data_IF_369086506080
#
_entry.id   IF_369086506080
#
_cell.length_a   1.000
_cell.length_b   1.000
_cell.length_c   1.000
_cell.angle_alpha   90.00
_cell.angle_beta   90.00
_cell.angle_gamma   90.00
#
_symmetry.space_group_name_H-M   'P 1'
#
loop_
_entity.id
_entity.type
_entity.pdbx_description
1 polymer ?
#
# COMPACT_ATOMS: atom_id res chain seq x y z
N UNK A 1 20.38 5.28 -5.43
CA UNK A 1 19.52 4.39 -4.71
C UNK A 1 19.02 3.40 -5.64
N UNK A 2 19.26 2.37 -4.95
CA UNK A 2 18.63 0.89 -4.97
C UNK A 2 17.05 0.86 -5.22
N UNK A 3 16.85 0.15 -5.93
CA UNK A 3 15.46 0.32 -6.18
C UNK A 3 14.04 0.19 -5.29
N UNK A 4 14.62 -1.04 -3.79
CA UNK A 4 14.01 -1.40 -2.24
C UNK A 4 14.28 -0.13 -1.83
N UNK A 5 15.55 1.06 -1.51
CA UNK A 5 15.63 1.48 -0.83
C UNK A 5 14.39 3.07 -1.29
N UNK A 6 14.04 3.06 -2.15
CA UNK A 6 13.11 3.86 -3.07
C UNK A 6 11.50 3.54 -2.33
N UNK A 7 11.06 2.39 -2.66
CA UNK A 7 9.85 1.33 -2.06
C UNK A 7 10.25 1.46 -0.71
N UNK A 8 11.18 1.47 0.28
CA UNK A 8 11.13 1.71 1.80
C UNK A 8 10.79 3.07 1.93
N UNK A 9 11.28 4.41 0.87
CA UNK A 9 11.47 5.53 1.36
C UNK A 9 9.71 6.01 1.12
N UNK A 10 9.26 5.59 0.45
CA UNK A 10 7.52 5.50 -0.29
C UNK A 10 6.86 5.03 0.79
N UNK A 11 7.17 3.77 1.51
CA UNK A 11 6.67 3.49 2.52
C UNK A 11 6.80 4.07 3.96
N UNK A 12 7.90 4.73 4.16
CA UNK A 12 8.16 5.54 5.70
C UNK A 12 7.29 6.77 5.77
N UNK A 13 7.53 7.81 3.87
CA UNK A 13 6.66 8.85 3.61
C UNK A 13 5.18 8.31 3.93
N UNK A 14 4.51 7.53 4.39
CA UNK A 14 3.11 6.63 4.41
C UNK A 14 2.65 7.50 6.07
N UNK A 15 3.26 7.56 6.79
CA UNK A 15 3.11 8.48 8.32
C UNK A 15 3.29 9.86 8.37
N UNK A 16 4.01 10.77 7.31
CA UNK A 16 3.41 11.83 7.00
C UNK A 16 2.19 11.96 6.30
N UNK A 17 1.51 11.41 5.36
CA UNK A 17 0.00 11.33 4.54
C UNK A 17 -0.74 10.12 4.75
N UNK A 18 -1.11 9.57 5.57
CA UNK A 18 -1.52 8.54 5.90
C UNK A 18 -2.92 8.39 5.37
N UNK A 19 -3.34 9.45 5.19
CA UNK A 19 -5.02 9.16 3.87
C UNK A 19 -4.46 9.29 2.78
N UNK A 20 -3.49 8.75 1.97
CA UNK A 20 -3.58 9.22 0.60
C UNK A 20 -3.65 7.51 -0.32
N UNK A 21 -3.62 7.53 -0.99
CA UNK A 21 -4.04 6.54 -1.79
C UNK A 21 -5.71 6.65 -2.16
N UNK A 22 -6.15 5.18 -2.79
CA UNK A 22 -7.45 4.53 -2.93
C UNK A 22 -8.07 3.82 -1.56
N UNK A 23 -9.07 4.03 -1.22
CA UNK A 23 -9.81 3.37 -0.62
C UNK A 23 -10.13 2.13 -1.37
N UNK A 24 -9.85 0.99 -0.67
CA UNK A 24 -10.32 -0.33 -0.87
C UNK A 24 -11.53 -1.15 0.09
N UNK A 25 -11.94 -0.19 0.29
CA UNK A 25 -13.30 -1.00 2.00
C UNK A 25 -13.92 -1.98 0.87
N UNK A 26 -14.47 -2.20 0.02
CA UNK A 26 -14.68 -3.15 -0.88
C UNK A 26 -14.46 -4.42 -1.14
N UNK A 27 -12.79 -4.70 -0.80
CA UNK A 27 -11.92 -5.84 -0.41
C UNK A 27 -11.54 -5.62 0.90
N UNK A 28 -11.40 -5.11 2.03
CA UNK A 28 -10.64 -5.11 3.12
C UNK A 28 -10.89 -3.68 4.34
N UNK A 29 -11.60 -3.96 5.28
CA UNK A 29 -11.83 -2.24 5.95
C UNK A 29 -10.54 -1.75 6.44
N UNK A 30 -10.74 -0.61 5.83
CA UNK A 30 -10.01 0.19 5.67
C UNK A 30 -8.59 0.43 5.45
N UNK A 31 -8.50 -0.93 4.13
CA UNK A 31 -8.01 -0.85 3.16
C UNK A 31 -7.85 0.10 2.11
N UNK A 32 -6.26 0.33 1.63
CA UNK A 32 -5.66 1.89 0.82
C UNK A 32 -4.79 0.93 0.15
N UNK A 33 -4.55 1.65 -1.20
CA UNK A 33 -3.66 1.20 -2.53
C UNK A 33 -3.05 2.29 -2.92
N UNK A 34 -1.58 2.11 -2.88
CA UNK A 34 -1.12 3.17 -3.74
C UNK A 34 -0.46 2.58 -4.92
N UNK A 35 -0.50 3.37 -6.25
CA UNK A 35 0.71 2.62 -6.86
C UNK A 35 1.97 2.89 -6.66
N UNK A 36 3.21 2.82 -6.56
CA UNK A 36 4.75 3.43 -6.96
C UNK A 36 5.37 2.92 -8.04
N UNK A 37 5.84 3.96 -8.69
CA UNK A 37 6.47 3.82 -10.14
C UNK A 37 5.44 3.22 -11.19
N UNK A 38 4.93 2.91 -11.16
CA UNK A 38 3.86 1.96 -12.26
C UNK A 38 4.08 0.30 -12.09
N UNK A 39 4.47 0.10 -11.44
CA UNK A 39 4.98 -1.32 -11.14
C UNK A 39 5.18 -1.73 -9.88
N UNK A 40 4.70 -1.53 -9.10
CA UNK A 40 4.21 -1.48 -7.43
C UNK A 40 2.82 -0.87 -7.28
N UNK A 41 2.08 -2.06 -6.31
CA UNK A 41 0.76 -1.62 -5.68
C UNK A 41 1.03 -1.61 -4.40
N UNK A 42 1.35 -0.60 -3.36
CA UNK A 42 1.69 -0.86 -1.72
C UNK A 42 0.43 -0.82 -1.22
N UNK A 43 -0.29 -1.67 -0.34
CA UNK A 43 -1.59 -1.89 0.07
C UNK A 43 -1.02 -2.33 1.71
N UNK A 44 -2.12 -0.96 2.03
CA UNK A 44 -1.89 -0.43 3.64
C UNK A 44 -3.20 -0.20 4.53
N UNK A 45 -2.98 -0.29 5.53
CA UNK A 45 -4.17 0.23 6.42
C UNK A 45 -3.87 1.47 7.49
N UNK A 46 -4.66 2.36 7.42
CA UNK A 46 -4.67 3.62 8.58
C UNK A 46 -5.82 3.39 9.99
N UNK A 47 -4.71 3.39 10.59
CA UNK A 47 -5.44 3.62 12.35
C UNK A 47 -4.65 4.35 13.05
N UNK A 48 -5.54 5.38 13.82
CA UNK A 48 -4.97 6.76 14.36
C UNK A 48 -3.96 7.19 15.09
N UNK A 49 -2.65 5.57 15.18
CA UNK A 49 -1.70 5.73 15.91
C UNK A 49 -0.24 5.54 14.65
N UNK A 50 -0.93 4.99 13.60
CA UNK A 50 0.17 3.80 12.66
C UNK A 50 -0.19 3.78 11.53
N UNK A 51 0.50 3.33 10.46
CA UNK A 51 0.04 3.02 9.09
C UNK A 51 0.85 1.58 8.65
N UNK A 52 -0.30 0.76 8.73
CA UNK A 52 0.28 -0.79 8.58
C UNK A 52 0.75 -0.82 7.10
N UNK A 53 1.28 -1.66 6.27
CA UNK A 53 1.68 -2.10 5.36
C UNK A 53 1.27 -3.61 5.30
N UNK A 54 0.37 -4.02 4.75
CA UNK A 54 0.03 -5.10 4.62
C UNK A 54 0.73 -6.47 3.23
N UNK A 55 1.20 -5.15 2.22
CA UNK A 55 1.33 -6.02 0.98
C UNK A 55 2.15 -5.30 0.25
N UNK A 56 3.31 -5.24 -0.48
CA UNK A 56 3.48 -4.62 -1.64
C UNK A 56 3.88 -6.09 -3.04
N UNK A 57 2.93 -5.23 -4.30
CA UNK A 57 2.68 -6.14 -4.89
C UNK A 57 3.37 -5.83 -6.10
N UNK A 58 4.27 -6.70 -6.61
CA UNK A 58 5.16 -6.26 -8.26
C UNK A 58 4.23 -6.24 -9.59
N UNK A 59 4.07 -5.42 -10.44
CA UNK A 59 3.79 -6.33 -11.71
C UNK A 59 2.16 -6.12 -12.28
N UNK A 60 0.85 -5.42 -11.56
CA UNK A 60 -0.26 -5.85 -11.56
C UNK A 60 -0.89 -7.06 -11.12
N UNK A 61 -0.08 -7.68 -9.97
CA UNK A 61 -0.40 -8.74 -8.97
C UNK A 61 -2.10 -8.20 -8.56
N UNK A 62 -2.83 -9.71 -8.78
CA UNK A 62 -4.17 -9.30 -8.72
C UNK A 62 -4.35 -8.96 -7.58
N UNK A 63 -4.98 -7.92 -7.05
CA UNK A 63 -5.23 -7.20 -5.57
C UNK A 63 -6.20 -7.93 -4.63
N UNK A 64 -7.36 -7.74 -5.64
CA UNK A 64 -8.61 -9.21 -5.09
C UNK A 64 -8.08 -10.37 -4.61
N UNK A 65 -7.42 -11.25 -5.53
CA UNK A 65 -7.06 -12.38 -4.65
C UNK A 65 -5.53 -12.38 -3.88
N UNK A 66 -5.27 -11.07 -3.19
CA UNK A 66 -3.72 -11.45 -2.12
C UNK A 66 -4.84 -10.63 -1.22
N UNK A 67 -6.07 -10.64 -1.25
CA UNK A 67 -7.13 -10.40 -0.02
C UNK A 67 -8.31 -10.94 0.19
N UNK A 68 -7.91 -12.33 -0.68
CA UNK A 68 -9.39 -13.31 -0.85
C UNK A 68 -8.71 -14.65 0.21
N UNK A 69 -9.51 -15.23 0.92
CA UNK A 69 -10.12 -15.97 2.03
C UNK A 69 -9.04 -17.32 1.68
#
# INVERSE_FOLDING_TARGET
MAYLDRIEACCLGLGDFPERGTRRDDLWPSLRTMGFERRITIAFTVAAEAVTVLRVLYGGRDLEAAFED
#
